data_IF_235577315088
#
_entry.id   IF_235577315088
#
_cell.length_a   1.000
_cell.length_b   1.000
_cell.length_c   1.000
_cell.angle_alpha   90.00
_cell.angle_beta   90.00
_cell.angle_gamma   90.00
#
_symmetry.space_group_name_H-M   'P 1'
#
loop_
_entity.id
_entity.type
_entity.pdbx_description
1 polymer ?
#
# COMPACT_ATOMS: atom_id res chain seq x y z
N UNK A 1 48.15 -17.68 -30.37
CA UNK A 1 47.79 -19.04 -29.76
C UNK A 1 47.97 -19.71 -30.76
N UNK A 2 48.75 -20.73 -30.83
CA UNK A 2 48.90 -21.97 -31.57
C UNK A 2 47.47 -22.66 -30.97
N UNK A 3 46.11 -22.74 -31.57
CA UNK A 3 45.19 -23.79 -31.72
C UNK A 3 45.96 -25.13 -31.90
N UNK A 4 46.30 -25.52 -30.83
CA UNK A 4 46.83 -27.43 -30.42
C UNK A 4 45.12 -28.19 -30.58
N UNK A 5 45.06 -28.59 -32.02
CA UNK A 5 43.84 -29.41 -32.13
C UNK A 5 43.86 -30.34 -31.37
N UNK A 6 43.75 -30.35 -30.24
CA UNK A 6 43.36 -31.42 -28.79
C UNK A 6 42.44 -32.12 -29.32
N UNK A 7 41.85 -32.66 -29.75
CA UNK A 7 40.67 -33.63 -30.07
C UNK A 7 41.54 -34.31 -31.51
N UNK A 8 42.41 -33.77 -32.59
CA UNK A 8 43.02 -34.51 -33.62
C UNK A 8 43.87 -35.11 -32.65
N UNK A 9 44.25 -34.65 -31.70
CA UNK A 9 45.91 -35.23 -31.06
C UNK A 9 45.18 -36.29 -30.40
N UNK A 10 44.16 -36.51 -29.24
CA UNK A 10 43.05 -37.07 -28.61
C UNK A 10 43.14 -38.71 -29.53
N UNK A 11 41.93 -38.28 -31.01
CA UNK A 11 41.82 -39.32 -31.99
C UNK A 11 42.72 -40.20 -32.56
N UNK A 12 44.31 -39.80 -32.79
CA UNK A 12 45.77 -40.03 -33.50
C UNK A 12 46.23 -40.79 -31.90
N UNK A 13 46.05 -40.10 -30.92
CA UNK A 13 46.66 -41.58 -29.00
C UNK A 13 45.42 -42.97 -29.61
N UNK A 14 44.12 -42.55 -29.60
CA UNK A 14 43.54 -43.59 -29.43
C UNK A 14 43.33 -44.49 -30.50
N UNK A 15 43.77 -43.94 -31.53
CA UNK A 15 43.98 -44.86 -32.84
C UNK A 15 45.34 -45.61 -33.15
N UNK A 16 46.53 -44.76 -32.51
CA UNK A 16 47.99 -45.39 -31.98
C UNK A 16 47.13 -46.62 -30.87
N UNK A 17 46.75 -46.54 -29.86
CA UNK A 17 46.91 -47.53 -28.67
C UNK A 17 45.88 -48.72 -29.48
N UNK A 18 45.67 -48.89 -30.25
CA UNK A 18 44.27 -49.93 -30.68
C UNK A 18 45.26 -51.11 -32.07
N UNK A 19 46.13 -51.07 -32.51
CA UNK A 19 47.35 -51.57 -33.29
C UNK A 19 46.59 -52.64 -33.87
N UNK A 20 46.00 -51.95 -35.49
CA UNK A 20 46.00 -52.68 -36.55
C UNK A 20 46.92 -52.78 -37.47
N UNK A 21 48.13 -51.89 -37.99
CA UNK A 21 49.12 -51.25 -38.49
C UNK A 21 50.22 -50.34 -37.81
N UNK A 22 51.42 -50.89 -37.52
CA UNK A 22 52.41 -49.84 -37.11
C UNK A 22 52.59 -48.46 -37.74
N UNK A 23 51.84 -48.24 -38.52
CA UNK A 23 51.69 -46.46 -39.24
C UNK A 23 50.44 -45.38 -38.40
N UNK A 24 49.74 -46.30 -37.72
CA UNK A 24 49.63 -45.37 -36.67
C UNK A 24 50.36 -44.41 -34.98
N UNK A 25 51.00 -45.52 -34.94
CA UNK A 25 52.08 -45.15 -33.86
C UNK A 25 52.86 -44.34 -34.47
N UNK A 26 53.50 -44.23 -35.68
CA UNK A 26 54.49 -43.35 -36.45
C UNK A 26 53.71 -41.86 -36.49
N UNK A 27 52.39 -41.91 -37.12
CA UNK A 27 51.72 -40.73 -37.26
C UNK A 27 51.51 -39.65 -36.02
N UNK A 28 51.06 -40.94 -34.77
CA UNK A 28 51.33 -40.02 -33.50
C UNK A 28 52.72 -38.96 -33.12
N UNK A 29 53.40 -40.36 -33.41
CA UNK A 29 54.81 -39.84 -32.83
C UNK A 29 55.24 -38.84 -33.99
N UNK A 30 54.87 -38.19 -34.94
CA UNK A 30 55.24 -36.89 -35.45
C UNK A 30 54.07 -35.78 -35.10
N UNK A 31 53.31 -36.45 -34.67
CA UNK A 31 52.21 -35.04 -33.89
C UNK A 31 52.41 -34.90 -32.77
N UNK A 32 52.91 -35.68 -31.91
CA UNK A 32 53.23 -35.58 -30.81
C UNK A 32 55.09 -34.91 -30.38
N UNK A 33 55.12 -33.42 -30.69
CA UNK A 33 56.57 -32.94 -30.67
C UNK A 33 56.27 -32.41 -29.40
N UNK A 34 57.74 -32.36 -28.73
CA UNK A 34 57.92 -31.54 -27.11
C UNK A 34 57.50 -30.68 -26.94
N UNK A 35 57.15 -29.06 -28.25
CA UNK A 35 56.44 -28.32 -27.91
C UNK A 35 54.86 -28.59 -28.09
N UNK A 36 54.80 -29.44 -28.87
CA UNK A 36 52.70 -29.69 -28.06
C UNK A 36 52.80 -29.88 -26.80
N UNK A 37 53.13 -31.21 -26.27
CA UNK A 37 53.66 -31.57 -24.72
C UNK A 37 53.69 -30.29 -24.20
N UNK A 38 54.69 -29.48 -24.19
CA UNK A 38 55.06 -28.48 -23.18
C UNK A 38 53.63 -27.27 -23.49
N UNK A 39 53.32 -26.90 -24.75
CA UNK A 39 52.27 -25.80 -24.90
C UNK A 39 50.69 -26.65 -23.81
N UNK A 40 50.28 -28.26 -24.03
CA UNK A 40 49.40 -28.75 -23.72
C UNK A 40 49.55 -28.67 -22.25
N UNK A 41 50.57 -29.14 -21.59
CA UNK A 41 51.19 -28.64 -20.09
C UNK A 41 50.84 -27.23 -19.84
N UNK A 42 51.51 -26.40 -20.25
CA UNK A 42 51.23 -24.78 -20.07
C UNK A 42 49.42 -24.73 -20.13
N UNK A 43 48.51 -25.08 -20.92
CA UNK A 43 47.06 -24.76 -21.11
C UNK A 43 46.50 -25.57 -20.02
N UNK A 44 47.00 -26.70 -19.41
CA UNK A 44 46.27 -27.49 -18.19
C UNK A 44 46.75 -26.80 -17.26
N UNK A 45 47.84 -26.15 -17.16
CA UNK A 45 47.95 -25.34 -15.12
C UNK A 45 47.54 -23.76 -15.62
N UNK A 46 47.06 -22.88 -16.48
CA UNK A 46 46.38 -22.19 -16.70
C UNK A 46 44.78 -22.44 -16.53
N UNK A 47 44.48 -23.46 -16.94
CA UNK A 47 42.81 -23.62 -16.76
C UNK A 47 42.79 -24.26 -15.07
N UNK A 48 43.70 -24.82 -14.37
CA UNK A 48 43.67 -25.21 -12.77
C UNK A 48 43.67 -23.95 -12.11
N UNK A 49 44.41 -23.12 -12.20
CA UNK A 49 44.75 -21.69 -12.08
C UNK A 49 43.28 -21.33 -12.09
N UNK A 50 42.83 -21.02 -13.12
CA UNK A 50 41.28 -20.08 -13.40
C UNK A 50 40.06 -20.84 -13.18
N UNK A 51 40.36 -22.23 -12.69
CA UNK A 51 39.23 -23.01 -11.77
C UNK A 51 39.34 -22.82 -10.44
N UNK A 52 41.10 -22.79 -9.97
CA UNK A 52 41.36 -22.53 -8.81
C UNK A 52 40.66 -20.82 -8.37
N UNK A 53 40.70 -20.05 -8.79
CA UNK A 53 40.21 -18.24 -8.77
C UNK A 53 38.92 -18.22 -8.79
N UNK A 54 37.92 -19.33 -9.88
CA UNK A 54 36.55 -19.20 -9.45
C UNK A 54 36.19 -20.11 -8.70
N UNK A 55 36.26 -20.89 -8.06
CA UNK A 55 35.98 -21.80 -6.56
C UNK A 55 35.87 -20.71 -5.07
N UNK A 56 37.74 -20.15 -5.73
CA UNK A 56 36.99 -18.56 -4.14
C UNK A 56 36.33 -17.47 -4.80
N UNK A 57 35.73 -17.34 -6.28
CA UNK A 57 35.18 -16.15 -6.14
C UNK A 57 33.73 -17.14 -6.13
N UNK A 58 33.30 -17.98 -6.50
CA UNK A 58 32.00 -18.64 -5.82
C UNK A 58 31.51 -18.97 -4.30
N UNK A 59 32.95 -19.03 -3.56
CA UNK A 59 32.55 -19.32 -2.38
C UNK A 59 32.72 -17.88 -1.62
N UNK A 60 33.37 -16.55 -2.09
CA UNK A 60 33.06 -15.39 -1.63
C UNK A 60 31.36 -14.72 -2.08
N UNK A 61 30.75 -15.15 -3.52
CA UNK A 61 29.81 -15.19 -4.20
C UNK A 61 28.71 -15.75 -2.58
N UNK A 62 28.91 -17.38 -2.56
CA UNK A 62 28.20 -18.00 -1.49
C UNK A 62 28.05 -17.32 -0.10
N UNK A 63 29.07 -16.87 0.49
CA UNK A 63 29.03 -15.98 1.70
C UNK A 63 28.35 -15.01 1.72
N UNK A 64 28.34 -14.09 0.79
CA UNK A 64 27.69 -12.96 0.81
C UNK A 64 26.38 -13.02 0.20
N UNK A 65 25.55 -13.79 -1.07
CA UNK A 65 24.40 -14.48 -0.71
C UNK A 65 23.90 -15.00 0.41
N UNK A 66 24.49 -15.20 1.87
CA UNK A 66 24.25 -15.68 2.64
C UNK A 66 23.89 -14.59 3.76
N UNK A 67 24.91 -13.63 3.70
CA UNK A 67 24.73 -12.02 4.49
C UNK A 67 23.39 -11.78 4.16
N UNK A 68 23.00 -11.49 2.67
CA UNK A 68 22.02 -10.90 2.20
C UNK A 68 20.77 -11.59 2.31
N UNK A 69 20.98 -13.24 2.49
CA UNK A 69 19.62 -13.61 3.00
C UNK A 69 19.06 -13.82 4.26
N UNK A 70 19.98 -13.80 4.99
CA UNK A 70 20.01 -12.93 6.97
C UNK A 70 19.56 -11.92 7.02
N UNK A 71 19.67 -10.57 6.20
CA UNK A 71 19.72 -9.31 6.04
C UNK A 71 18.41 -9.54 5.78
N UNK A 72 17.67 -9.92 4.95
CA UNK A 72 16.21 -10.27 3.89
C UNK A 72 15.76 -10.52 5.14
N UNK A 73 15.82 -11.76 5.74
CA UNK A 73 14.77 -12.18 6.52
C UNK A 73 14.39 -11.67 7.98
N UNK A 74 15.30 -10.80 8.03
CA UNK A 74 15.63 -9.73 9.45
C UNK A 74 14.54 -8.46 9.47
N UNK A 75 14.66 -8.23 7.58
CA UNK A 75 13.86 -6.95 7.51
C UNK A 75 12.46 -7.23 7.15
N UNK A 76 11.96 -8.01 6.42
CA UNK A 76 10.74 -8.96 6.57
C UNK A 76 9.69 -9.65 7.20
N UNK A 77 10.53 -9.37 9.03
CA UNK A 77 10.47 -10.13 10.20
C UNK A 77 9.77 -8.45 10.82
N UNK A 78 10.91 -7.59 10.47
CA UNK A 78 10.49 -5.69 10.92
C UNK A 78 9.50 -5.82 10.15
N UNK A 79 9.10 -5.40 8.98
CA UNK A 79 7.96 -5.43 8.33
C UNK A 79 6.61 -5.93 8.84
N UNK A 80 6.47 -7.46 8.53
CA UNK A 80 5.43 -8.12 9.73
C UNK A 80 5.14 -7.56 11.08
N UNK A 81 6.13 -7.12 11.87
CA UNK A 81 5.76 -6.91 12.88
C UNK A 81 4.85 -5.65 13.16
N UNK A 82 5.96 -4.32 12.13
CA UNK A 82 5.06 -3.23 12.13
C UNK A 82 3.36 -3.15 11.33
N UNK A 83 3.80 -4.37 10.38
CA UNK A 83 1.83 -4.92 10.05
C UNK A 83 1.06 -5.32 10.64
N UNK A 84 1.81 -6.37 11.99
CA UNK A 84 0.70 -6.28 13.04
C UNK A 84 0.32 -5.30 14.14
N UNK A 85 1.17 -4.45 14.05
CA UNK A 85 1.37 -3.23 15.06
C UNK A 85 0.17 -2.47 14.03
N UNK A 86 -0.19 -1.82 13.28
CA UNK A 86 -0.71 -1.09 12.65
C UNK A 86 -2.21 -1.33 12.51
N UNK A 87 -2.11 -2.66 12.17
CA UNK A 87 -3.56 -3.58 12.06
C UNK A 87 -4.31 -3.85 13.38
N UNK A 88 -3.49 -3.86 14.22
CA UNK A 88 -3.92 -3.61 15.88
C UNK A 88 -4.36 -1.93 16.05
N UNK A 89 -4.14 -1.15 15.37
CA UNK A 89 -4.33 0.18 15.74
C UNK A 89 -5.49 0.70 15.17
N UNK A 90 -5.91 0.24 13.83
CA UNK A 90 -6.70 0.59 13.21
C UNK A 90 -8.06 -0.03 13.42
N UNK A 91 -7.68 -1.67 14.15
CA UNK A 91 -8.87 -2.25 14.44
C UNK A 91 -9.27 -1.45 15.64
N UNK A 92 -8.77 -0.92 16.86
CA UNK A 92 -8.99 -0.38 17.79
C UNK A 92 -9.65 0.96 17.35
N UNK A 93 -8.96 1.21 16.34
CA UNK A 93 -10.10 2.54 16.03
C UNK A 93 -11.16 2.86 15.42
N UNK A 94 -11.34 1.64 14.48
CA UNK A 94 -12.56 1.46 13.85
C UNK A 94 -13.40 1.00 14.98
N UNK A 95 -13.03 0.05 16.19
CA UNK A 95 -14.16 -0.28 16.91
C UNK A 95 -14.62 1.07 17.52
N UNK A 96 -13.78 2.00 18.09
CA UNK A 96 -13.73 3.36 18.59
C UNK A 96 -15.03 4.30 17.88
N UNK A 97 -14.61 4.19 16.12
CA UNK A 97 -15.77 4.62 15.71
C UNK A 97 -16.95 3.99 15.75
N UNK A 98 -17.11 2.57 15.54
CA UNK A 98 -18.64 1.97 15.53
C UNK A 98 -19.12 2.60 16.78
N UNK A 99 -18.66 2.64 17.89
CA UNK A 99 -18.95 2.96 19.11
C UNK A 99 -19.58 3.96 19.29
N UNK A 100 -18.61 5.05 18.69
CA UNK A 100 -19.76 6.48 18.62
C UNK A 100 -20.48 6.87 17.59
N UNK A 101 -20.47 6.29 16.57
CA UNK A 101 -21.58 5.99 15.45
C UNK A 101 -23.09 5.60 16.19
N UNK A 102 -22.75 4.31 16.81
CA UNK A 102 -23.41 3.58 17.78
C UNK A 102 -24.66 4.48 18.96
N UNK A 103 -23.29 5.26 19.41
CA UNK A 103 -24.07 6.38 20.28
C UNK A 103 -24.78 7.52 19.84
N UNK A 104 -24.34 8.11 18.64
CA UNK A 104 -24.97 8.98 17.67
C UNK A 104 -26.41 9.21 17.67
N UNK A 105 -27.09 10.01 18.69
CA UNK A 105 -28.35 10.03 18.35
C UNK A 105 -28.74 10.76 16.94
N UNK A 106 -28.90 10.61 16.18
CA UNK A 106 -29.70 11.04 14.90
C UNK A 106 -31.21 11.14 15.25
N UNK A 107 -31.53 12.44 15.40
CA UNK A 107 -32.69 13.22 14.98
C UNK A 107 -33.22 13.37 14.02
N UNK A 108 -33.72 12.17 12.85
CA UNK A 108 -34.35 12.76 11.61
C UNK A 108 -35.41 13.22 11.55
N UNK A 109 -36.13 15.07 11.09
CA UNK A 109 -36.68 15.38 11.18
C UNK A 109 -36.66 16.56 12.40
N UNK A 110 -35.63 17.35 12.69
CA UNK A 110 -36.03 18.37 13.51
C UNK A 110 -35.61 19.80 13.04
N UNK A 111 -36.29 19.87 11.77
CA UNK A 111 -36.45 20.76 11.13
C UNK A 111 -37.98 21.78 11.77
N UNK A 112 -37.03 22.82 11.73
CA UNK A 112 -38.04 24.20 11.96
C UNK A 112 -37.93 25.12 11.81
N UNK A 113 -39.17 26.12 11.63
CA UNK A 113 -39.34 27.57 10.81
C UNK A 113 -39.32 28.47 11.92
N UNK A 114 -38.81 29.76 11.37
CA UNK A 114 -38.63 30.87 12.38
C UNK A 114 -39.29 31.82 11.50
N UNK A 115 -40.59 32.09 11.72
CA UNK A 115 -41.93 33.09 11.39
C UNK A 115 -42.00 34.08 11.81
N UNK A 116 -41.88 35.51 11.16
CA UNK A 116 -41.72 36.36 11.70
C UNK A 116 -42.96 37.41 10.66
N UNK A 117 -43.99 37.80 11.32
CA UNK A 117 -45.02 38.76 10.85
C UNK A 117 -44.84 39.94 11.20
N UNK A 118 -45.11 40.59 9.84
CA UNK A 118 -44.57 42.23 10.87
C UNK A 118 -45.55 43.31 12.31
N UNK A 119 -44.75 43.83 12.95
CA UNK A 119 -45.10 44.19 14.01
C UNK A 119 -45.96 43.17 15.21
N UNK A 120 -45.26 41.16 14.69
CA UNK A 120 -45.45 40.31 15.62
C UNK A 120 -44.26 39.98 16.01
N UNK A 121 -44.70 39.57 17.23
CA UNK A 121 -43.67 38.23 17.92
C UNK A 121 -43.56 36.89 17.33
N UNK A 122 -42.05 36.87 16.26
CA UNK A 122 -41.60 35.50 15.68
C UNK A 122 -41.99 34.71 16.80
N UNK A 123 -42.60 33.45 16.18
CA UNK A 123 -42.86 32.18 16.47
C UNK A 123 -41.99 31.33 15.87
N UNK A 124 -41.88 30.01 16.47
CA UNK A 124 -40.96 28.76 15.84
C UNK A 124 -42.43 27.71 15.43
N UNK A 125 -42.20 26.92 14.14
CA UNK A 125 -43.06 26.55 13.54
C UNK A 125 -42.69 25.10 13.36
N UNK A 126 -43.32 23.88 13.54
CA UNK A 126 -42.61 22.64 13.15
C UNK A 126 -43.91 21.95 11.61
N UNK A 127 -42.84 21.98 10.66
CA UNK A 127 -43.50 21.57 9.65
C UNK A 127 -44.30 20.23 9.61
N UNK A 128 -45.76 20.06 9.45
CA UNK A 128 -46.21 19.12 9.78
C UNK A 128 -46.61 18.37 7.90
N UNK A 129 -46.18 17.59 7.65
CA UNK A 129 -46.56 17.05 5.97
C UNK A 129 -45.74 18.00 4.96
N UNK A 130 -46.07 18.27 3.74
CA UNK A 130 -44.90 18.75 3.04
C UNK A 130 -45.08 20.02 3.03
N UNK A 131 -43.29 20.34 2.94
CA UNK A 131 -42.67 22.11 3.21
C UNK A 131 -43.36 22.72 2.16
N UNK A 132 -43.52 22.49 0.83
CA UNK A 132 -43.29 23.40 0.09
C UNK A 132 -44.96 24.27 0.22
N UNK A 133 -46.27 22.83 0.54
CA UNK A 133 -47.42 23.50 0.82
C UNK A 133 -47.77 23.76 2.23
N UNK A 134 -46.68 24.01 2.92
CA UNK A 134 -46.80 24.67 4.21
C UNK A 134 -46.50 25.91 4.24
N UNK A 135 -45.12 26.22 3.70
CA UNK A 135 -44.67 27.80 2.85
C UNK A 135 -45.47 28.32 2.13
N UNK A 136 -46.13 27.71 1.45
CA UNK A 136 -47.48 28.60 0.70
C UNK A 136 -48.41 29.20 1.46
N UNK A 137 -48.91 28.29 2.23
CA UNK A 137 -50.03 28.69 2.99
C UNK A 137 -49.33 30.11 4.27
N UNK A 138 -48.22 29.52 4.42
CA UNK A 138 -47.89 30.85 5.43
C UNK A 138 -47.58 32.45 3.95
N UNK A 139 -47.10 32.19 3.33
CA UNK A 139 -46.98 33.02 2.59
C UNK A 139 -48.14 34.28 2.39
N UNK A 140 -49.29 32.95 1.54
CA UNK A 140 -50.67 33.30 1.39
C UNK A 140 -51.42 33.89 2.42
N UNK A 141 -51.28 33.77 3.52
CA UNK A 141 -52.12 34.43 4.28
C UNK A 141 -51.21 35.93 4.95
N UNK A 142 -49.94 35.97 4.57
CA UNK A 142 -49.25 36.98 5.02
C UNK A 142 -47.95 37.40 3.55
N UNK A 143 -48.34 37.95 2.78
CA UNK A 143 -47.42 38.34 1.87
C UNK A 143 -45.77 39.24 2.24
N UNK A 144 -45.85 40.06 3.02
CA UNK A 144 -44.88 40.33 3.44
C UNK A 144 -44.14 39.99 5.02
N UNK A 145 -44.19 38.16 5.17
CA UNK A 145 -43.71 37.28 6.50
C UNK A 145 -42.19 37.00 5.48
N UNK A 146 -41.72 36.83 6.87
CA UNK A 146 -40.15 36.37 6.64
C UNK A 146 -39.75 34.86 7.36
N UNK A 147 -39.40 33.84 6.67
CA UNK A 147 -39.41 32.40 6.71
C UNK A 147 -37.83 31.87 6.81
N UNK A 148 -37.14 32.02 7.88
CA UNK A 148 -35.52 31.31 8.19
C UNK A 148 -36.24 29.73 8.61
N UNK A 149 -35.36 29.03 7.29
CA UNK A 149 -35.82 27.65 7.74
C UNK A 149 -34.27 27.00 8.30
N UNK A 150 -34.43 26.64 9.76
CA UNK A 150 -33.52 26.05 10.90
C UNK A 150 -33.62 24.37 10.44
N UNK A 151 -32.52 24.05 9.45
CA UNK A 151 -32.03 22.52 9.84
C UNK A 151 -30.54 22.20 10.54
N UNK A 152 -30.89 21.48 11.52
CA UNK A 152 -30.28 20.96 12.12
C UNK A 152 -29.04 20.44 10.93
N UNK A 153 -27.72 21.10 11.05
CA UNK A 153 -26.65 20.39 10.71
C UNK A 153 -25.75 19.14 11.77
N UNK A 154 -26.16 17.81 11.00
CA UNK A 154 -25.45 17.07 11.84
C UNK A 154 -23.48 17.65 12.59
N UNK A 155 -23.21 17.55 13.68
CA UNK A 155 -22.30 17.41 14.08
C UNK A 155 -21.77 15.78 14.67
N UNK A 156 -20.57 15.08 13.86
CA UNK A 156 -19.71 14.67 13.89
C UNK A 156 -18.43 14.65 14.88
N UNK A 157 -18.08 13.67 15.74
CA UNK A 157 -17.21 13.63 16.57
C UNK A 157 -16.10 15.02 16.89
N UNK A 158 -16.72 15.54 17.56
CA UNK A 158 -15.40 16.54 18.07
C UNK A 158 -15.60 17.85 19.02
N UNK A 159 -17.69 18.41 19.13
CA UNK A 159 -17.64 19.22 19.96
C UNK A 159 -17.92 20.29 19.28
N UNK A 160 -19.02 21.00 19.14
CA UNK A 160 -20.02 22.36 20.31
C UNK A 160 -20.82 22.52 18.69
N UNK A 161 -22.07 22.81 20.04
CA UNK A 161 -23.41 23.44 19.03
C UNK A 161 -24.39 23.36 18.09
N UNK A 162 -25.36 22.61 18.16
CA UNK A 162 -26.34 22.58 16.95
C UNK A 162 -27.04 22.89 17.81
N UNK A 163 -28.08 24.42 17.45
CA UNK A 163 -29.39 24.56 17.94
C UNK A 163 -30.46 24.16 17.23
N UNK A 164 -31.18 23.26 18.30
CA UNK A 164 -32.63 22.89 18.51
C UNK A 164 -33.28 23.97 18.94
N UNK A 165 -34.90 24.04 18.25
CA UNK A 165 -35.64 24.85 18.38
C UNK A 165 -35.77 25.46 19.79
N UNK A 166 -35.51 24.11 20.96
CA UNK A 166 -35.30 24.46 22.84
C UNK A 166 -34.20 25.66 22.85
N UNK A 167 -32.64 25.11 22.34
CA UNK A 167 -31.78 25.66 22.56
C UNK A 167 -31.88 27.36 21.99
N UNK A 168 -32.40 27.45 20.95
CA UNK A 168 -32.57 28.37 19.75
C UNK A 168 -33.55 29.56 20.69
N UNK A 169 -34.77 28.65 20.97
CA UNK A 169 -35.59 29.66 21.98
C UNK A 169 -34.76 30.44 23.41
N UNK A 170 -33.81 29.28 23.65
CA UNK A 170 -32.94 30.08 24.85
C UNK A 170 -32.14 31.31 24.72
N UNK A 171 -31.17 30.35 23.66
CA UNK A 171 -30.56 31.60 23.43
C UNK A 171 -31.26 33.21 22.90
N UNK A 172 -32.17 33.19 22.15
CA UNK A 172 -33.38 34.08 21.97
C UNK A 172 -33.94 35.06 23.01
N UNK A 173 -34.12 34.13 24.13
CA UNK A 173 -34.78 35.09 25.12
C UNK A 173 -33.20 35.10 26.10
N UNK A 174 -32.08 35.05 26.30
CA UNK A 174 -30.69 35.40 26.89
C UNK A 174 -30.27 36.46 25.68
N UNK A 175 -30.33 36.66 24.74
CA UNK A 175 -30.53 37.93 23.40
C UNK A 175 -31.27 38.76 24.09
N UNK A 176 -32.65 38.63 24.81
CA UNK A 176 -33.68 39.39 25.06
C UNK A 176 -34.77 39.73 23.86
N UNK A 177 -35.16 38.88 23.13
CA UNK A 177 -36.05 38.49 22.25
C UNK A 177 -37.11 37.89 22.55
N UNK A 178 -38.17 38.10 22.71
CA UNK A 178 -39.27 37.27 23.01
C UNK A 178 -39.70 36.43 21.60
N UNK A 179 -39.69 35.21 21.49
CA UNK A 179 -40.25 34.30 20.36
C UNK A 179 -41.17 33.20 21.37
N UNK A 180 -41.91 32.84 20.52
CA UNK A 180 -43.23 31.78 20.97
C UNK A 180 -42.85 30.26 20.48
N UNK A 181 -43.00 29.67 21.16
CA UNK A 181 -42.86 28.32 20.40
C UNK A 181 -44.45 28.00 20.65
N UNK A 182 -44.73 26.80 19.17
CA UNK A 182 -45.79 26.27 19.03
C UNK A 182 -45.94 25.13 19.82
#
# INVERSE_FOLDING_TARGET
MSEINSQALREAAEQAMHDDWGFDADLFHELVTPSIVLELLDERERNQQYIKRRDQENEDIALTVGKLRVELETAKSKLNEQREYYEGVISDGSKRIAKLESNEVREDGNQFLVVRHPGKTPVIKHCTGDLEEFLRQLIEQDPLVTIDIITHRYYGVGGQWVQDAGEYLHMMSDAGIRIKGE
#
